data_IF_310218162008
#
_entry.id   IF_310218162008
#
_cell.length_a   1.000
_cell.length_b   1.000
_cell.length_c   1.000
_cell.angle_alpha   90.00
_cell.angle_beta   90.00
_cell.angle_gamma   90.00
#
_symmetry.space_group_name_H-M   'P 1'
#
loop_
_entity.id
_entity.type
_entity.pdbx_description
1 polymer ?
#
# COMPACT_ATOMS: atom_id res chain seq x y z
N UNK A 1 -20.30 -8.85 -16.95
CA UNK A 1 -20.80 -9.92 -15.97
C UNK A 1 -19.36 -11.37 -16.15
N UNK A 2 -18.58 -11.20 -15.83
CA UNK A 2 -17.27 -12.09 -15.84
C UNK A 2 -17.67 -13.98 -15.71
N UNK A 3 -18.73 -14.13 -14.94
CA UNK A 3 -19.39 -15.15 -15.09
C UNK A 3 -19.79 -15.85 -16.70
N UNK A 4 -20.14 -15.00 -17.44
CA UNK A 4 -20.81 -15.58 -18.80
C UNK A 4 -19.68 -15.22 -19.28
N UNK A 5 -18.63 -14.69 -19.34
CA UNK A 5 -16.96 -15.22 -20.15
C UNK A 5 -16.19 -16.11 -20.19
N UNK A 6 -16.71 -17.08 -18.28
CA UNK A 6 -15.63 -17.50 -18.18
C UNK A 6 -16.62 -18.82 -17.75
N UNK A 7 -17.43 -19.11 -17.44
CA UNK A 7 -18.74 -20.21 -16.89
C UNK A 7 -19.54 -20.78 -17.89
N UNK A 8 -20.04 -19.48 -18.87
CA UNK A 8 -20.94 -19.86 -19.50
C UNK A 8 -21.92 -19.09 -20.09
N UNK A 9 -22.53 -18.31 -21.21
CA UNK A 9 -23.31 -17.31 -21.87
C UNK A 9 -24.28 -17.54 -20.78
N UNK A 10 -25.15 -18.41 -20.28
CA UNK A 10 -26.59 -18.46 -19.66
C UNK A 10 -26.18 -18.26 -18.23
N UNK A 11 -24.99 -18.15 -17.76
CA UNK A 11 -24.82 -17.77 -16.47
C UNK A 11 -25.21 -16.26 -15.95
N UNK A 12 -25.78 -16.52 -14.80
CA UNK A 12 -25.96 -14.98 -14.49
C UNK A 12 -25.40 -14.40 -13.29
N UNK A 13 -24.17 -15.48 -12.75
CA UNK A 13 -23.39 -14.84 -12.10
C UNK A 13 -23.44 -15.14 -10.48
N UNK A 14 -24.61 -15.97 -10.28
CA UNK A 14 -25.27 -16.14 -8.54
C UNK A 14 -24.19 -17.14 -7.97
N UNK A 15 -23.39 -17.96 -8.72
CA UNK A 15 -22.66 -18.76 -7.50
C UNK A 15 -21.18 -17.67 -7.71
N UNK A 16 -20.61 -17.37 -8.64
CA UNK A 16 -19.35 -16.10 -8.66
C UNK A 16 -19.61 -15.30 -7.46
N UNK A 17 -21.04 -14.61 -7.39
CA UNK A 17 -21.79 -13.53 -6.37
C UNK A 17 -21.53 -13.71 -4.96
N UNK A 18 -22.39 -15.44 -4.97
CA UNK A 18 -22.14 -16.27 -3.43
C UNK A 18 -20.44 -16.30 -3.34
N UNK A 19 -19.58 -17.20 -4.14
CA UNK A 19 -18.50 -17.30 -3.98
C UNK A 19 -17.60 -15.97 -3.33
N UNK A 20 -17.76 -15.06 -4.19
CA UNK A 20 -17.15 -13.69 -3.44
C UNK A 20 -17.50 -12.82 -2.31
N UNK A 21 -19.16 -13.15 -2.10
CA UNK A 21 -19.65 -12.45 -1.30
C UNK A 21 -20.33 -12.89 -0.11
N UNK A 22 -20.48 -14.15 0.02
CA UNK A 22 -21.17 -15.26 1.22
C UNK A 22 -20.33 -16.27 1.34
N UNK A 23 -19.33 -16.54 0.51
CA UNK A 23 -18.67 -17.88 1.09
C UNK A 23 -17.34 -18.13 1.66
N UNK A 24 -17.42 -19.39 2.80
CA UNK A 24 -17.19 -19.12 4.19
C UNK A 24 -15.45 -19.03 4.27
N UNK A 25 -14.71 -18.73 2.77
CA UNK A 25 -13.47 -18.87 2.72
C UNK A 25 -12.69 -18.27 3.17
N UNK A 26 -11.37 -18.23 3.82
CA UNK A 26 -10.77 -17.34 4.55
C UNK A 26 -9.41 -16.39 2.93
N UNK A 27 -9.79 -15.82 3.11
CA UNK A 27 -8.78 -14.06 2.70
C UNK A 27 -7.32 -14.58 2.99
N UNK A 28 -7.38 -14.35 4.44
CA UNK A 28 -6.48 -14.06 5.05
C UNK A 28 -5.47 -15.25 4.80
N UNK A 29 -5.91 -16.89 4.67
CA UNK A 29 -5.53 -18.24 4.53
C UNK A 29 -4.83 -18.20 3.39
N UNK A 30 -5.72 -17.70 2.33
CA UNK A 30 -4.70 -17.02 0.98
C UNK A 30 -3.22 -16.62 1.16
N UNK A 31 -3.52 -15.40 1.48
CA UNK A 31 -2.40 -13.96 1.77
C UNK A 31 -1.47 -14.83 2.79
N UNK A 32 -1.81 -15.40 3.86
CA UNK A 32 -0.69 -16.47 4.30
C UNK A 32 -0.17 -17.39 3.13
N UNK A 33 -0.56 -17.72 2.71
CA UNK A 33 -0.06 -18.78 1.81
C UNK A 33 0.78 -18.18 0.77
N UNK A 34 0.38 -17.31 0.40
CA UNK A 34 1.56 -16.47 -0.68
C UNK A 34 2.23 -15.75 0.10
N UNK A 35 2.38 -14.93 1.10
CA UNK A 35 3.42 -14.97 2.03
C UNK A 35 4.61 -15.99 2.30
N UNK A 36 3.95 -17.54 2.69
CA UNK A 36 4.43 -18.38 2.60
C UNK A 36 5.31 -18.87 1.13
N UNK A 37 4.83 -18.83 0.03
CA UNK A 37 5.27 -18.84 -1.07
C UNK A 37 6.50 -18.24 -1.66
N UNK A 38 6.19 -16.92 -1.35
CA UNK A 38 7.06 -15.57 -1.23
C UNK A 38 8.41 -16.36 -0.54
N UNK A 39 8.57 -15.84 0.79
CA UNK A 39 9.20 -16.52 1.83
C UNK A 39 9.99 -17.97 1.46
N UNK A 40 9.34 -18.84 1.01
CA UNK A 40 10.42 -19.98 0.44
C UNK A 40 11.27 -20.18 -1.05
N UNK A 41 10.63 -18.40 -1.72
CA UNK A 41 11.57 -18.20 -2.93
C UNK A 41 12.67 -17.75 -2.92
N UNK A 42 13.74 -18.61 -2.95
CA UNK A 42 15.29 -18.42 -3.51
C UNK A 42 15.84 -17.39 -4.07
N UNK A 43 15.04 -16.80 -5.04
CA UNK A 43 15.21 -15.76 -6.10
C UNK A 43 15.04 -14.38 -5.33
N UNK A 44 14.39 -14.71 -3.93
CA UNK A 44 13.83 -13.25 -3.43
C UNK A 44 14.07 -13.60 -2.19
N UNK A 45 15.29 -14.26 -1.33
CA UNK A 45 16.01 -14.07 -0.14
C UNK A 45 16.84 -12.83 0.11
N UNK A 46 16.95 -12.31 -0.83
CA UNK A 46 17.83 -10.85 -0.38
C UNK A 46 17.08 -9.59 -1.61
N UNK A 47 17.67 -8.45 -0.98
CA UNK A 47 17.16 -7.06 -1.94
C UNK A 47 15.65 -6.86 -1.64
N UNK A 48 14.68 -7.84 -0.83
CA UNK A 48 13.27 -7.41 -0.48
C UNK A 48 12.77 -5.81 0.34
N UNK A 49 12.02 -5.59 0.22
CA UNK A 49 11.82 -4.24 0.60
C UNK A 49 10.15 -4.68 0.72
N UNK A 50 9.77 -4.35 2.03
CA UNK A 50 8.24 -3.68 1.93
C UNK A 50 7.94 -2.14 2.22
N UNK A 51 6.77 -1.87 1.65
CA UNK A 51 5.96 -0.96 1.33
C UNK A 51 4.79 -0.70 2.05
N UNK A 52 4.52 -0.27 2.66
CA UNK A 52 3.19 0.00 3.51
C UNK A 52 2.91 1.97 2.85
N UNK A 53 1.75 1.67 2.69
CA UNK A 53 0.85 2.92 1.73
C UNK A 53 -0.42 2.14 2.14
N UNK A 54 -1.16 3.32 1.47
CA UNK A 54 -2.82 3.36 1.38
C UNK A 54 -3.35 3.49 0.30
N UNK A 55 -4.28 2.99 -0.23
CA UNK A 55 -5.16 3.28 -1.94
C UNK A 55 -6.79 3.76 -1.36
N UNK A 56 -7.28 5.02 -1.67
CA UNK A 56 -8.72 4.88 -1.57
C UNK A 56 -9.19 5.07 -2.86
N UNK A 57 -10.10 4.31 -3.02
CA UNK A 57 -11.25 4.44 -4.47
C UNK A 57 -12.87 4.71 -3.96
N UNK A 58 -13.11 5.77 -4.86
CA UNK A 58 -14.08 6.51 -4.95
C UNK A 58 -15.51 5.95 -4.51
N UNK A 59 -16.34 6.55 -3.86
CA UNK A 59 -17.59 5.59 -3.81
C UNK A 59 -18.68 6.17 -3.83
N UNK A 60 -20.08 5.61 -5.09
CA UNK A 60 -21.21 6.74 -5.01
C UNK A 60 -21.94 7.02 -3.91
N UNK A 61 -22.15 6.12 -2.86
CA UNK A 61 -22.94 5.88 -1.96
C UNK A 61 -22.50 5.16 -0.82
N UNK A 62 -22.91 5.34 0.70
CA UNK A 62 -22.41 5.37 2.13
C UNK A 62 -22.82 3.39 2.21
N UNK A 63 -23.39 2.80 1.54
CA UNK A 63 -24.09 1.50 1.61
C UNK A 63 -22.57 0.41 1.28
N UNK A 64 -21.59 0.61 1.23
CA UNK A 64 -20.14 0.07 0.99
C UNK A 64 -19.77 0.31 2.48
N UNK A 65 -19.08 -1.12 2.73
CA UNK A 65 -17.90 -1.24 4.25
C UNK A 65 -17.37 -0.38 4.23
N UNK A 66 -16.60 0.50 5.12
CA UNK A 66 -15.65 1.12 5.18
C UNK A 66 -15.86 2.65 4.28
N UNK A 67 -16.84 2.60 3.53
CA UNK A 67 -17.03 4.13 2.98
C UNK A 67 -17.26 5.40 3.74
N UNK A 68 -16.77 6.29 3.83
CA UNK A 68 -16.82 7.44 4.68
C UNK A 68 -16.12 8.81 3.50
N UNK A 69 -16.51 9.75 4.14
CA UNK A 69 -15.73 11.08 3.72
C UNK A 69 -14.57 10.89 4.05
N UNK A 70 -13.30 10.80 3.61
CA UNK A 70 -11.79 10.50 4.02
C UNK A 70 -11.33 11.70 2.68
N UNK A 71 -10.09 11.71 3.25
CA UNK A 71 -8.49 12.17 1.64
C UNK A 71 -8.44 11.34 0.83
N UNK A 72 -8.95 11.85 0.27
CA UNK A 72 -8.88 11.10 -1.34
C UNK A 72 -7.44 11.60 -1.80
N UNK A 73 -6.14 10.76 -1.89
CA UNK A 73 -5.06 11.34 -2.44
C UNK A 73 -5.42 11.44 -3.80
N UNK A 74 -5.94 10.64 -4.46
CA UNK A 74 -6.01 10.92 -5.66
C UNK A 74 -6.97 11.99 -6.33
N UNK A 75 -7.92 12.18 -5.78
CA UNK A 75 -8.67 13.48 -5.86
C UNK A 75 -8.67 15.06 -5.53
N UNK A 76 -7.32 14.98 -4.31
CA UNK A 76 -6.58 15.86 -4.18
C UNK A 76 -7.75 16.56 -3.09
N UNK A 77 -8.96 15.78 -2.27
CA UNK A 77 -9.74 16.56 -1.63
C UNK A 77 -10.41 15.52 -0.84
N UNK A 78 -11.25 15.93 0.45
CA UNK A 78 -11.98 15.39 1.14
C UNK A 78 -13.43 14.51 0.38
N UNK A 79 -13.74 13.12 -0.14
CA UNK A 79 -14.39 12.72 -0.97
C UNK A 79 -15.15 11.46 -0.15
N UNK A 80 -16.29 11.34 -0.45
CA UNK A 80 -17.16 10.08 -0.47
C UNK A 80 -15.96 8.42 -0.94
N UNK A 81 -15.33 7.87 -0.02
CA UNK A 81 -14.45 6.84 -0.45
C UNK A 81 -14.06 5.33 0.25
N UNK A 82 -13.84 4.58 -0.11
CA UNK A 82 -13.34 3.02 0.81
C UNK A 82 -11.83 3.25 0.60
N UNK A 83 -11.32 3.30 1.68
CA UNK A 83 -9.63 3.06 1.70
C UNK A 83 -9.08 2.00 2.24
N UNK A 84 -8.01 1.02 1.62
CA UNK A 84 -7.87 0.26 1.83
C UNK A 84 -5.81 0.23 2.34
N UNK A 85 -5.39 -0.27 3.59
CA UNK A 85 -4.29 -0.12 3.69
C UNK A 85 -4.07 -1.16 3.06
N UNK A 86 -2.24 -1.22 2.55
CA UNK A 86 -2.00 -2.17 1.41
C UNK A 86 -0.19 -2.86 2.25
N UNK A 87 0.20 -4.04 1.98
CA UNK A 87 1.66 -3.83 2.36
C UNK A 87 2.22 -4.83 0.46
N UNK A 88 3.31 -3.82 0.31
CA UNK A 88 3.49 -4.55 -0.53
C UNK A 88 5.06 -4.82 -0.31
N UNK A 89 5.49 -5.81 -1.54
CA UNK A 89 7.33 -6.23 -1.38
C UNK A 89 7.83 -6.39 -2.68
N UNK A 90 8.95 -5.53 -2.79
CA UNK A 90 9.48 -5.01 -4.01
C UNK A 90 10.82 -5.44 -3.46
N UNK A 91 11.05 -6.23 -5.11
CA UNK A 91 12.81 -6.36 -5.33
C UNK A 91 13.06 -5.45 -6.51
N UNK A 92 14.11 -5.21 -7.25
CA UNK A 92 14.31 -4.08 -8.31
C UNK A 92 13.66 -4.69 -9.62
N UNK A 93 13.52 -5.34 -9.81
CA UNK A 93 12.56 -6.27 -11.08
C UNK A 93 11.32 -6.96 -10.80
N UNK A 94 10.72 -6.83 -9.28
CA UNK A 94 9.55 -7.38 -9.29
C UNK A 94 8.84 -6.49 -7.90
N UNK A 95 7.49 -6.35 -7.64
CA UNK A 95 6.67 -5.85 -7.24
C UNK A 95 5.13 -6.94 -7.07
N UNK A 96 4.67 -6.69 -5.66
CA UNK A 96 3.44 -7.22 -5.57
C UNK A 96 2.41 -6.75 -4.22
N UNK A 97 1.52 -6.94 -3.97
CA UNK A 97 1.30 -6.67 -2.95
C UNK A 97 1.21 -8.52 -1.74
N UNK A 98 1.49 -8.04 -0.75
CA UNK A 98 1.38 -9.36 0.57
C UNK A 98 0.29 -8.83 1.19
N UNK A 99 -0.20 -8.19 1.80
CA UNK A 99 -1.11 -8.05 2.51
C UNK A 99 -1.75 -7.22 2.36
N UNK A 100 -2.86 -6.92 2.97
CA UNK A 100 -4.05 -5.46 2.83
C UNK A 100 -4.98 -5.70 4.06
N UNK A 101 -5.62 -4.67 4.03
CA UNK A 101 -6.87 -4.47 4.96
C UNK A 101 -7.91 -3.46 4.75
N UNK A 102 -8.92 -3.53 4.87
CA UNK A 102 -9.64 -2.61 5.23
C UNK A 102 -10.10 -1.43 5.69
N UNK A 103 -9.72 -0.65 5.92
CA UNK A 103 -9.92 0.60 7.03
C UNK A 103 -11.39 1.16 6.97
N UNK A 104 -11.79 0.84 8.49
CA UNK A 104 -13.10 1.07 8.49
C UNK A 104 -12.86 2.72 9.53
N UNK A 105 -13.41 3.61 9.45
CA UNK A 105 -13.01 4.73 9.97
C UNK A 105 -13.57 4.61 11.34
N UNK A 106 -13.37 5.41 12.54
CA UNK A 106 -14.24 5.36 13.75
C UNK A 106 -16.08 5.36 13.86
N UNK A 107 -16.40 6.39 12.95
CA UNK A 107 -18.14 6.26 12.84
C UNK A 107 -18.56 5.47 12.15
N UNK A 108 -18.30 4.40 11.64
CA UNK A 108 -18.64 3.03 11.68
C UNK A 108 -19.17 2.02 12.71
N UNK A 109 -18.27 2.14 13.99
CA UNK A 109 -18.45 1.41 15.13
C UNK A 109 -19.44 2.30 15.86
N UNK A 110 -20.30 2.95 16.10
CA UNK A 110 -21.09 3.77 16.48
C UNK A 110 -22.61 2.67 16.64
N UNK A 111 -23.04 3.02 17.76
CA UNK A 111 -24.74 1.87 17.57
C UNK A 111 -25.53 2.09 16.35
N UNK A 112 -25.44 3.41 15.89
CA UNK A 112 -26.28 3.87 15.10
C UNK A 112 -26.11 2.42 13.50
N UNK A 113 -24.71 2.48 13.22
CA UNK A 113 -24.11 1.39 12.36
C UNK A 113 -24.15 0.41 12.80
N UNK A 114 -24.85 -0.09 13.73
CA UNK A 114 -24.36 -1.64 14.33
C UNK A 114 -25.41 -2.84 12.80
N UNK A 115 -26.55 -2.42 12.85
CA UNK A 115 -27.62 -2.99 11.78
C UNK A 115 -26.52 -3.07 10.17
N UNK A 116 -26.08 -1.97 10.08
CA UNK A 116 -25.20 -2.12 8.56
C UNK A 116 -23.96 -2.51 8.27
N UNK A 117 -23.56 -2.75 9.91
CA UNK A 117 -22.38 -3.81 9.77
C UNK A 117 -22.78 -5.29 9.71
N UNK A 118 -23.80 -5.72 10.15
CA UNK A 118 -24.28 -7.30 10.35
C UNK A 118 -24.75 -6.90 8.74
N UNK A 119 -25.28 -6.02 8.18
CA UNK A 119 -25.61 -6.50 6.58
C UNK A 119 -24.68 -6.29 5.90
N UNK A 120 -23.51 -6.15 6.36
CA UNK A 120 -22.16 -5.95 5.33
C UNK A 120 -21.21 -7.07 5.62
N UNK A 121 -21.67 -7.70 6.51
CA UNK A 121 -20.92 -9.09 6.52
C UNK A 121 -19.65 -8.37 7.56
N UNK A 122 -19.36 -7.33 8.38
CA UNK A 122 -18.51 -6.96 8.86
C UNK A 122 -18.05 -7.57 10.05
N UNK A 123 -17.28 -8.47 10.60
CA UNK A 123 -16.95 -8.91 11.57
C UNK A 123 -17.31 -8.39 12.86
N UNK A 124 -17.63 -8.96 13.87
CA UNK A 124 -18.71 -8.47 15.14
C UNK A 124 -16.95 -8.15 16.13
N UNK A 125 -16.15 -8.90 15.72
CA UNK A 125 -14.67 -8.96 16.97
C UNK A 125 -14.05 -7.52 16.12
N UNK A 126 -14.37 -6.99 15.00
CA UNK A 126 -13.33 -5.47 14.80
C UNK A 126 -14.22 -4.70 15.34
N UNK A 127 -13.01 -3.63 16.09
CA UNK A 127 -12.98 -2.50 16.45
C UNK A 127 -12.35 -1.45 15.85
N UNK A 128 -12.60 -0.08 16.47
CA UNK A 128 -11.60 1.19 15.40
C UNK A 128 -10.75 0.29 15.65
N UNK A 129 -9.66 0.51 14.96
CA UNK A 129 -8.35 0.95 14.11
C UNK A 129 -7.49 1.49 13.57
N UNK A 130 -6.66 2.27 13.94
CA UNK A 130 -5.79 3.17 12.75
C UNK A 130 -5.54 2.85 12.08
N UNK A 131 -5.22 3.58 10.52
CA UNK A 131 -4.33 2.89 9.29
C UNK A 131 -3.05 2.65 10.10
N UNK A 132 -2.32 3.32 11.19
CA UNK A 132 -1.20 2.84 11.05
C UNK A 132 -1.12 2.05 12.55
N UNK A 133 -2.38 1.49 12.62
CA UNK A 133 -2.11 0.49 13.61
C UNK A 133 -2.75 -1.03 13.24
N UNK A 134 -3.13 -0.83 11.57
CA UNK A 134 -3.28 -1.96 10.79
C UNK A 134 -1.87 -2.10 10.10
N UNK A 135 -0.96 -1.22 9.39
CA UNK A 135 0.07 -1.47 8.94
C UNK A 135 0.69 -1.95 9.63
N UNK A 136 0.74 -1.75 11.06
CA UNK A 136 1.66 -2.55 12.11
C UNK A 136 0.96 -3.83 12.65
N UNK A 137 -0.05 -4.45 12.32
CA UNK A 137 -0.29 -5.90 12.62
C UNK A 137 -0.45 -6.72 11.03
N UNK A 138 -0.25 -5.93 9.94
CA UNK A 138 0.13 -6.21 8.87
C UNK A 138 1.78 -7.07 8.79
N UNK A 139 2.70 -5.95 9.29
CA UNK A 139 3.18 -5.96 9.15
C UNK A 139 4.02 -7.46 10.27
N UNK A 140 3.24 -7.45 11.56
CA UNK A 140 3.52 -8.71 12.36
C UNK A 140 3.53 -9.97 11.71
N UNK A 141 2.38 -10.07 11.04
CA UNK A 141 2.13 -11.29 10.29
C UNK A 141 3.46 -11.97 9.12
N UNK A 142 3.98 -10.47 8.08
CA UNK A 142 4.89 -10.51 7.55
C UNK A 142 6.14 -11.28 8.34
N UNK A 143 6.31 -10.89 9.30
CA UNK A 143 7.24 -10.87 10.13
C UNK A 143 7.43 -12.55 10.92
N UNK A 144 6.07 -12.43 10.94
CA UNK A 144 5.69 -13.95 11.68
C UNK A 144 5.80 -15.13 10.33
N UNK A 145 5.18 -14.88 9.26
CA UNK A 145 5.66 -15.39 8.01
C UNK A 145 6.92 -16.00 8.04
N UNK A 146 7.92 -15.05 8.37
CA UNK A 146 9.46 -15.52 8.07
C UNK A 146 9.57 -14.88 6.88
N UNK A 147 8.53 -14.00 5.76
CA UNK A 147 9.18 -13.04 4.88
C UNK A 147 10.75 -11.69 5.32
N UNK A 148 11.36 -12.67 3.71
CA UNK A 148 12.41 -12.09 3.26
C UNK A 148 12.92 -10.62 3.40
N UNK A 149 13.38 -9.71 4.33
CA UNK A 149 13.14 -8.03 3.98
C UNK A 149 14.31 -7.65 4.17
N UNK A 150 14.77 -6.22 3.71
CA UNK A 150 15.98 -5.79 4.40
C UNK A 150 15.47 -4.22 5.25
N UNK A 151 14.31 -3.48 4.71
CA UNK A 151 14.01 -2.51 4.64
C UNK A 151 12.40 -1.96 4.76
N UNK A 152 11.64 -1.81 5.83
CA UNK A 152 10.34 -0.88 5.11
C UNK A 152 10.50 0.39 5.06
N UNK A 153 9.40 0.58 3.98
CA UNK A 153 9.51 1.72 3.00
C UNK A 153 7.92 2.30 3.78
N UNK A 154 7.86 4.06 4.07
CA UNK A 154 6.31 4.10 4.25
C UNK A 154 6.24 5.57 4.03
N UNK A 155 4.92 5.92 3.49
CA UNK A 155 4.75 7.64 3.21
C UNK A 155 4.75 8.29 4.92
N UNK A 156 4.39 9.61 4.39
CA UNK A 156 4.28 10.28 5.87
C UNK A 156 3.57 10.45 6.67
N UNK A 157 2.22 9.32 6.44
CA UNK A 157 1.20 9.20 7.42
C UNK A 157 1.79 8.70 8.58
N UNK A 158 2.58 7.65 7.81
CA UNK A 158 3.21 6.59 8.66
C UNK A 158 4.35 7.22 9.47
N UNK A 159 5.32 7.76 8.68
CA UNK A 159 6.56 7.97 9.49
C UNK A 159 6.53 9.43 10.50
N UNK A 160 5.48 9.66 10.54
CA UNK A 160 5.15 11.00 11.36
C UNK A 160 4.75 10.12 12.64
N UNK A 161 4.41 8.94 12.75
CA UNK A 161 3.93 8.32 13.84
C UNK A 161 5.18 7.91 14.43
N UNK A 162 5.45 8.20 15.90
CA UNK A 162 6.52 8.03 16.64
C UNK A 162 6.38 6.49 17.05
N UNK A 163 5.12 6.09 17.42
CA UNK A 163 4.50 4.85 18.10
C UNK A 163 4.52 4.11 17.08
N UNK A 164 4.83 3.94 16.24
CA UNK A 164 4.95 3.05 14.72
C UNK A 164 6.23 2.89 14.59
N UNK A 165 7.21 4.01 14.38
CA UNK A 165 9.06 3.95 14.58
C UNK A 165 9.26 3.06 15.50
N UNK A 166 8.72 3.30 17.30
CA UNK A 166 9.22 2.65 17.90
C UNK A 166 9.00 1.71 17.70
N UNK A 167 7.68 0.95 17.42
CA UNK A 167 7.25 -0.52 16.98
C UNK A 167 8.53 -1.56 16.12
N UNK A 168 8.84 -0.60 15.42
CA UNK A 168 9.50 -0.75 14.37
C UNK A 168 10.99 -1.30 14.58
N UNK A 169 11.59 -0.10 15.29
CA UNK A 169 13.06 -0.70 16.10
C UNK A 169 12.85 -1.86 17.18
N UNK A 170 12.15 -1.53 18.21
CA UNK A 170 11.69 -2.48 18.88
C UNK A 170 11.61 -4.13 17.93
N UNK A 171 10.81 -4.30 16.98
CA UNK A 171 11.26 -5.40 16.38
C UNK A 171 12.29 -5.37 15.16
N UNK A 172 13.70 -4.96 16.00
CA UNK A 172 14.66 -4.56 14.91
C UNK A 172 14.15 -4.41 13.32
N UNK A 173 12.99 -4.24 12.79
CA UNK A 173 13.28 -3.97 11.25
C UNK A 173 13.49 -2.56 11.29
N UNK A 174 14.55 -2.39 10.49
CA UNK A 174 15.02 -1.09 9.69
C UNK A 174 14.15 -0.39 9.06
N UNK A 175 13.77 1.10 8.73
CA UNK A 175 12.46 1.64 7.93
C UNK A 175 13.20 3.51 7.19
N UNK A 176 12.91 3.24 6.36
CA UNK A 176 12.86 4.47 5.88
C UNK A 176 11.50 5.08 5.84
N UNK A 177 11.21 6.04 6.45
CA UNK A 177 9.41 6.16 6.15
C UNK A 177 10.20 8.06 6.18
N UNK A 178 9.13 8.50 4.98
CA UNK A 178 9.02 10.09 4.71
C UNK A 178 8.26 10.79 6.07
N UNK A 179 8.75 11.87 6.14
CA UNK A 179 7.77 12.75 7.77
C UNK A 179 7.86 14.00 6.87
N UNK A 180 6.79 14.69 7.51
CA UNK A 180 6.51 15.95 7.10
C UNK A 180 7.74 17.09 7.48
N UNK A 181 7.65 18.18 6.79
CA UNK A 181 8.61 19.25 6.73
C UNK A 181 8.89 20.02 7.94
N UNK A 182 7.60 19.55 8.57
CA UNK A 182 7.51 20.03 10.06
C UNK A 182 7.82 19.57 11.62
N UNK A 183 8.71 18.31 11.33
CA UNK A 183 8.62 17.43 11.93
C UNK A 183 10.23 17.56 12.66
N UNK A 184 9.84 17.64 14.12
CA UNK A 184 10.70 18.25 14.84
C UNK A 184 12.38 16.97 15.32
N UNK A 185 12.93 17.51 14.92
CA UNK A 185 14.43 16.86 15.43
C UNK A 185 15.12 17.35 16.28
N UNK A 186 16.14 16.90 16.42
CA UNK A 186 17.32 17.53 17.21
C UNK A 186 18.74 17.06 16.51
N UNK A 187 19.15 18.31 16.16
CA UNK A 187 20.55 18.18 15.43
C UNK A 187 21.50 17.76 16.43
N UNK A 188 21.88 18.03 17.87
CA UNK A 188 22.81 16.71 18.66
C UNK A 188 22.19 16.69 19.35
N UNK A 189 22.42 15.12 19.88
CA UNK A 189 22.27 13.95 21.05
C UNK A 189 21.22 15.19 22.36
N UNK A 190 20.41 15.26 22.70
CA UNK A 190 19.88 15.71 23.83
C UNK A 190 20.25 15.17 24.89
N UNK A 191 20.30 15.58 26.08
CA UNK A 191 20.30 14.81 27.44
C UNK A 191 18.79 15.02 28.14
N UNK A 192 18.92 13.72 28.46
CA UNK A 192 16.85 14.06 29.33
C UNK A 192 17.01 13.57 30.97
N UNK A 193 17.10 14.36 31.30
CA UNK A 193 16.95 14.53 33.19
C UNK A 193 16.28 15.40 33.84
N UNK A 194 15.74 14.79 34.93
CA UNK A 194 15.03 15.92 36.15
C UNK A 194 16.09 16.93 35.89
N UNK A 195 15.39 18.30 35.73
CA UNK A 195 15.96 19.09 36.54
C UNK A 195 16.39 19.30 37.72
N UNK A 196 17.98 19.85 38.17
CA UNK A 196 18.47 20.10 39.56
C UNK A 196 17.66 20.90 40.19
N UNK A 197 17.18 21.20 41.44
CA UNK A 197 16.06 21.77 42.17
C UNK A 197 16.71 23.16 42.04
N UNK A 198 16.13 24.17 42.04
CA UNK A 198 16.66 25.87 41.96
C UNK A 198 15.73 26.12 43.26
N UNK A 199 17.06 25.79 44.46
CA UNK A 199 17.14 26.39 45.45
C UNK A 199 16.58 25.19 46.55
N UNK A 200 16.21 25.48 48.07
CA UNK A 200 16.16 24.82 49.01
C UNK A 200 14.43 24.96 49.51
N UNK A 201 13.47 25.78 49.04
CA UNK A 201 12.51 25.75 49.08
C UNK A 201 11.48 25.52 47.56
N UNK A 202 10.41 24.66 47.60
CA UNK A 202 10.11 24.52 46.70
C UNK A 202 9.53 22.39 46.44
N UNK A 203 8.90 22.16 45.76
CA UNK A 203 8.24 21.27 45.17
C UNK A 203 9.78 20.72 44.13
N UNK A 204 10.82 19.57 44.70
CA UNK A 204 11.86 19.13 43.55
C UNK A 204 10.61 18.66 42.01
N UNK A 205 11.28 19.46 41.02
CA UNK A 205 10.75 18.60 39.44
C UNK A 205 11.10 17.42 39.67
N UNK A 206 9.77 16.81 39.09
CA UNK A 206 9.57 15.76 38.84
C UNK A 206 9.34 15.55 37.09
N UNK A 207 9.23 16.40 36.21
CA UNK A 207 9.10 16.50 34.91
C UNK A 207 10.65 16.44 34.57
N UNK A 208 10.78 14.82 33.33
CA UNK A 208 12.20 15.29 32.40
C UNK A 208 12.04 16.08 31.52
N UNK A 209 12.98 16.40 31.33
CA UNK A 209 13.42 17.88 30.60
C UNK A 209 14.39 17.80 29.73
N UNK A 210 15.31 18.71 28.58
CA UNK A 210 16.51 18.63 27.65
C UNK A 210 17.58 19.31 28.85
N UNK A 211 18.36 18.86 29.32
CA UNK A 211 19.27 19.38 30.36
C UNK A 211 20.36 20.11 29.33
N UNK A 212 20.75 19.55 28.48
CA UNK A 212 21.92 20.37 27.45
C UNK A 212 21.91 21.52 26.98
N UNK A 213 20.55 22.28 27.08
CA UNK A 213 20.42 23.24 26.03
C UNK A 213 19.54 23.43 24.69
N UNK A 214 19.76 21.81 24.34
CA UNK A 214 20.06 21.50 22.56
C UNK A 214 18.16 21.55 22.26
N UNK A 215 17.45 22.37 21.37
CA UNK A 215 16.44 22.44 20.90
C UNK A 215 16.14 21.84 19.91
N UNK A 216 14.79 21.03 20.02
CA UNK A 216 14.54 20.50 18.26
C UNK A 216 13.97 21.32 17.53
N UNK A 217 14.20 21.42 16.23
CA UNK A 217 14.19 22.21 14.67
C UNK A 217 13.54 21.23 13.89
N UNK A 218 12.73 21.89 13.01
CA UNK A 218 12.34 21.10 12.69
C UNK A 218 13.37 20.69 11.33
N UNK A 219 12.64 19.53 10.26
CA UNK A 219 13.15 18.64 9.60
C UNK A 219 14.21 19.90 8.01
N UNK A 220 12.94 20.83 7.75
CA UNK A 220 13.57 22.21 6.84
C UNK A 220 14.45 22.92 7.26
N UNK A 221 14.67 22.65 8.42
CA UNK A 221 15.83 23.88 9.00
C UNK A 221 16.64 23.49 9.13
N UNK A 222 16.88 21.68 8.93
CA UNK A 222 18.39 21.00 8.85
C UNK A 222 18.94 21.11 7.34
N UNK A 223 18.05 21.14 6.43
CA UNK A 223 17.90 21.35 5.11
C UNK A 223 18.48 22.61 4.41
N UNK A 224 18.51 23.78 5.49
CA UNK A 224 18.79 25.21 5.24
C UNK A 224 20.63 25.35 5.79
N UNK A 225 20.85 24.53 6.53
CA UNK A 225 21.87 25.18 7.26
C UNK A 225 23.19 24.31 6.50
N UNK A 226 24.17 25.30 6.64
CA UNK A 226 25.22 25.65 5.55
C UNK A 226 26.26 24.35 5.99
N UNK A 227 26.02 23.38 7.24
CA UNK A 227 26.47 22.38 7.23
C UNK A 227 25.74 20.75 6.74
N UNK A 228 24.56 20.88 5.75
CA UNK A 228 23.92 19.82 5.34
C UNK A 228 24.40 20.21 3.49
N UNK A 229 24.81 19.02 3.05
CA UNK A 229 25.72 19.37 2.07
C UNK A 229 25.00 18.40 1.02
N UNK A 230 24.32 18.76 0.06
CA UNK A 230 23.70 18.48 -1.12
C UNK A 230 24.59 17.83 -2.19
N UNK A 231 24.08 16.57 -2.50
CA UNK A 231 24.87 15.76 -3.71
C UNK A 231 23.97 14.99 -4.35
N UNK A 232 24.47 15.85 -5.87
CA UNK A 232 23.51 15.02 -7.12
C UNK A 232 24.10 13.38 -7.42
N UNK A 233 22.98 12.61 -7.02
CA UNK A 233 22.74 11.69 -7.21
C UNK A 233 21.93 10.59 -8.26
N UNK A 234 22.19 10.07 -9.13
CA UNK A 234 21.33 9.30 -10.23
C UNK A 234 20.54 8.24 -9.38
N UNK A 235 19.13 8.75 -9.75
CA UNK A 235 17.97 7.84 -8.95
C UNK A 235 17.62 6.68 -9.57
N UNK A 236 17.58 7.06 -11.14
CA UNK A 236 16.70 5.72 -11.85
C UNK A 236 16.74 6.37 -13.59
N UNK A 237 17.31 5.58 -14.18
CA UNK A 237 16.78 5.86 -16.08
C UNK A 237 15.52 6.02 -16.16
N UNK A 238 14.86 6.63 -16.73
CA UNK A 238 13.31 6.89 -17.79
C UNK A 238 13.65 7.42 -19.28
N UNK A 239 12.65 7.43 -19.58
CA UNK A 239 12.45 7.00 -21.02
C UNK A 239 12.64 8.59 -21.56
N UNK A 240 13.41 9.34 -20.85
CA UNK A 240 13.69 11.19 -21.05
C UNK A 240 14.73 11.43 -20.26
N UNK A 241 15.83 10.50 -20.65
CA UNK A 241 16.90 10.00 -20.15
C UNK A 241 17.52 9.71 -18.08
N UNK A 242 18.56 9.81 -17.63
CA UNK A 242 18.61 9.34 -16.27
C UNK A 242 18.10 10.88 -15.00
N UNK A 243 17.40 10.58 -14.56
CA UNK A 243 17.17 11.26 -13.15
C UNK A 243 17.64 11.42 -12.33
N UNK A 244 18.17 12.85 -11.78
CA UNK A 244 19.37 12.64 -10.79
C UNK A 244 18.96 14.19 -9.78
N UNK A 245 18.25 13.70 -8.69
CA UNK A 245 18.31 14.47 -7.51
C UNK A 245 19.38 14.73 -7.10
N UNK A 246 19.24 15.67 -5.97
CA UNK A 246 20.10 16.44 -5.04
C UNK A 246 19.88 15.93 -3.43
N UNK A 247 20.54 15.07 -2.82
CA UNK A 247 20.55 14.26 -1.30
C UNK A 247 21.38 15.12 -0.85
N UNK A 248 21.05 14.86 0.77
CA UNK A 248 21.80 15.41 1.45
C UNK A 248 21.56 13.94 2.73
N UNK A 249 22.42 13.58 3.55
CA UNK A 249 22.26 12.65 4.62
C UNK A 249 22.87 13.01 6.31
N UNK A 250 22.04 12.96 6.98
CA UNK A 250 22.51 13.24 8.77
C UNK A 250 22.15 12.59 9.45
N UNK A 251 23.00 12.81 10.53
CA UNK A 251 22.64 12.11 11.70
C UNK A 251 21.86 13.16 12.84
N UNK A 252 20.47 12.74 13.15
CA UNK A 252 19.59 13.38 13.91
C UNK A 252 19.26 12.69 15.41
N UNK A 253 18.55 13.12 16.18
CA UNK A 253 17.94 12.88 17.56
C UNK A 253 16.76 13.04 17.09
N UNK A 254 15.81 11.85 17.74
CA UNK A 254 14.65 12.01 18.10
C UNK A 254 14.25 11.91 19.61
N UNK A 255 12.78 12.37 20.25
CA UNK A 255 12.59 12.26 21.57
C UNK A 255 11.03 11.27 21.61
N UNK A 256 11.43 10.09 22.33
CA UNK A 256 10.43 8.99 22.48
C UNK A 256 10.36 8.96 23.80
N UNK A 257 8.74 9.14 24.58
CA UNK A 257 9.01 8.58 26.03
C UNK A 257 10.06 9.36 26.51
N UNK A 258 10.86 10.04 26.60
CA UNK A 258 12.09 9.87 26.89
C UNK A 258 13.19 9.41 26.45
N UNK A 259 13.12 8.50 25.44
CA UNK A 259 14.23 8.04 25.16
C UNK A 259 14.45 8.47 24.38
N UNK A 260 15.85 8.56 23.65
CA UNK A 260 16.95 9.30 22.81
C UNK A 260 17.24 8.66 22.00
N UNK A 261 16.50 8.77 20.93
CA UNK A 261 16.76 7.75 19.66
C UNK A 261 18.53 8.52 18.42
N UNK A 262 18.18 8.00 18.46
CA UNK A 262 19.95 8.23 16.94
C UNK A 262 18.82 7.82 15.54
N UNK A 263 18.97 8.61 14.98
CA UNK A 263 18.33 8.56 13.37
C UNK A 263 19.11 9.10 12.33
N UNK A 264 18.92 8.67 10.98
CA UNK A 264 19.15 8.98 10.08
C UNK A 264 18.02 10.41 9.34
N UNK A 265 18.73 11.14 8.78
CA UNK A 265 17.48 12.19 8.27
C UNK A 265 17.68 12.20 7.08
N UNK A 266 17.16 11.53 5.67
CA UNK A 266 17.75 11.73 4.17
C UNK A 266 17.04 12.77 3.65
N UNK A 267 17.35 13.54 3.15
CA UNK A 267 16.61 14.97 2.30
C UNK A 267 17.11 14.08 0.73
N UNK A 268 16.18 14.77 0.16
CA UNK A 268 15.94 14.80 -1.61
C UNK A 268 15.07 16.12 -1.75
N UNK A 269 16.55 16.47 -2.63
CA UNK A 269 15.63 17.84 -3.50
C UNK A 269 14.61 17.33 -4.90
N UNK A 270 13.60 17.12 -4.83
CA UNK A 270 12.93 17.10 -6.03
C UNK A 270 12.73 18.28 -7.03
N UNK A 271 13.82 19.21 -7.52
CA UNK A 271 13.81 20.28 -8.34
C UNK A 271 12.72 21.72 -7.42
N UNK A 272 13.40 21.53 -6.38
CA UNK A 272 13.15 22.89 -5.36
C UNK A 272 11.87 22.11 -4.37
N UNK A 273 11.51 21.34 -4.25
CA UNK A 273 10.60 20.07 -3.71
C UNK A 273 10.93 19.15 -2.40
N UNK A 274 11.62 20.07 -1.16
CA UNK A 274 12.67 18.73 -0.46
C UNK A 274 11.76 17.96 0.31
N UNK A 275 11.89 16.98 0.01
CA UNK A 275 11.22 15.89 0.84
C UNK A 275 12.32 15.05 1.66
N UNK A 276 11.71 14.52 3.01
CA UNK A 276 12.38 13.94 3.84
C UNK A 276 12.14 12.79 4.65
N UNK A 277 13.02 11.93 5.12
CA UNK A 277 12.96 11.26 5.71
C UNK A 277 13.33 10.66 6.84
N UNK A 278 13.09 9.95 7.79
CA UNK A 278 13.79 9.30 8.86
C UNK A 278 14.19 7.71 8.62
N UNK A 279 14.80 7.24 9.47
CA UNK A 279 15.83 5.82 9.36
C UNK A 279 16.35 5.32 10.68
N UNK A 280 16.03 4.26 10.48
CA UNK A 280 16.90 3.93 11.68
C UNK A 280 18.02 2.75 11.40
N UNK A 281 18.11 2.66 10.44
CA UNK A 281 19.36 1.89 10.18
C UNK A 281 20.56 1.98 10.61
N UNK A 282 21.42 0.79 10.73
CA UNK A 282 22.73 1.06 11.40
C UNK A 282 23.95 2.30 11.07
N UNK A 283 24.78 2.96 11.93
CA UNK A 283 25.59 4.14 12.12
C UNK A 283 26.43 3.32 10.72
N UNK A 284 26.70 2.17 10.63
CA UNK A 284 27.58 1.38 9.69
C UNK A 284 26.99 1.72 7.90
N UNK A 285 25.81 1.96 8.11
CA UNK A 285 24.64 1.92 7.07
C UNK A 285 25.73 2.95 5.86
N UNK A 286 26.07 2.75 4.57
CA UNK A 286 26.71 3.38 3.90
C UNK A 286 25.12 4.46 3.40
N UNK A 287 26.04 6.10 3.19
CA UNK A 287 24.91 6.75 2.44
C UNK A 287 24.60 6.46 1.38
N UNK A 288 24.86 5.99 0.37
CA UNK A 288 24.25 5.22 -0.88
C UNK A 288 23.26 4.43 -0.42
N UNK A 289 23.19 3.58 0.45
CA UNK A 289 22.16 2.91 0.63
C UNK A 289 20.92 3.29 1.19
N UNK A 290 20.90 4.36 2.18
CA UNK A 290 19.55 5.00 2.69
C UNK A 290 19.25 6.02 1.41
N UNK A 291 20.54 6.65 0.91
CA UNK A 291 19.16 7.27 -0.60
C UNK A 291 18.70 5.98 -1.21
N UNK A 292 19.57 5.42 -2.10
CA UNK A 292 19.20 4.05 -2.99
C UNK A 292 17.20 4.10 -1.72
N UNK A 293 17.60 3.45 -1.17
CA UNK A 293 15.90 2.72 -0.10
C UNK A 293 15.07 4.05 -0.02
N UNK A 294 15.29 5.34 -0.23
CA UNK A 294 14.45 6.58 0.10
C UNK A 294 13.44 6.63 -1.49
N UNK A 295 14.62 6.10 -2.57
CA UNK A 295 14.20 6.50 -3.85
C UNK A 295 13.76 5.25 -4.45
N UNK A 296 13.45 3.92 -3.81
CA UNK A 296 12.67 2.72 -4.05
C UNK A 296 10.96 2.66 -3.72
N UNK A 297 10.93 3.83 -3.14
CA UNK A 297 9.37 4.22 -2.59
C UNK A 297 8.35 3.85 -3.79
N UNK A 298 9.22 4.22 -4.82
CA UNK A 298 7.97 3.97 -6.22
C UNK A 298 7.43 2.69 -6.42
N UNK A 299 8.24 1.80 -6.11
CA UNK A 299 7.43 0.19 -5.86
C UNK A 299 6.40 0.12 -5.62
N UNK A 300 5.68 0.71 -5.21
CA UNK A 300 4.53 1.02 -4.38
C UNK A 300 3.59 1.42 -5.74
N UNK A 301 3.69 2.82 -6.05
CA UNK A 301 3.42 3.42 -7.05
C UNK A 301 2.52 1.90 -8.18
N UNK A 302 3.56 1.64 -8.17
CA UNK A 302 3.90 0.17 -9.50
C UNK A 302 3.02 -0.67 -9.29
N UNK A 303 2.92 -1.37 -8.11
CA UNK A 303 2.21 -1.97 -7.80
C UNK A 303 0.61 -1.49 -7.39
N UNK A 304 0.17 -0.70 -7.14
CA UNK A 304 -1.01 0.07 -7.03
C UNK A 304 -1.58 0.45 -8.62
N UNK A 305 -0.56 0.47 -8.60
CA UNK A 305 -0.69 0.52 -10.78
C UNK A 305 -1.15 -0.81 -11.08
N UNK A 306 -0.59 -2.10 -10.79
CA UNK A 306 -0.47 -2.84 -11.58
C UNK A 306 -2.22 -3.47 -10.99
N UNK A 307 -2.28 -2.92 -10.14
CA UNK A 307 -3.39 -3.80 -9.04
C UNK A 307 -4.67 -3.14 -9.35
N UNK A 308 -4.61 -2.14 -9.94
CA UNK A 308 -5.56 -1.01 -9.97
C UNK A 308 -6.50 -1.39 -12.12
N UNK A 309 -4.85 -1.00 -12.25
CA UNK A 309 -5.42 -1.06 -13.94
C UNK A 309 -4.97 -2.52 -14.97
N UNK A 310 -4.65 -3.61 -14.09
CA UNK A 310 -4.15 -4.56 -14.85
C UNK A 310 -4.70 -5.78 -13.95
N UNK A 311 -5.11 -5.65 -12.35
CA UNK A 311 -5.08 -7.26 -11.32
C UNK A 311 -7.11 -6.56 -11.19
N UNK A 312 -7.91 -5.52 -11.80
CA UNK A 312 -8.80 -5.28 -11.08
C UNK A 312 -9.13 -4.83 -10.09
N UNK A 313 -8.94 -4.23 -9.67
CA UNK A 313 -8.70 -3.72 -8.02
C UNK A 313 -9.68 -2.59 -8.37
N UNK A 314 -9.10 -2.06 -9.25
CA UNK A 314 -9.99 -0.26 -10.28
C UNK A 314 -11.28 -0.61 -10.63
N UNK A 315 -11.86 -1.53 -10.82
CA UNK A 315 -12.92 -2.56 -11.59
C UNK A 315 -14.16 -2.93 -10.12
N UNK A 316 -12.99 -2.58 -9.07
CA UNK A 316 -13.75 -3.84 -8.26
C UNK A 316 -14.55 -2.96 -7.62
N UNK A 317 -16.14 -3.16 -7.49
CA UNK A 317 -17.41 -2.50 -6.92
C UNK A 317 -17.97 -3.67 -6.20
N UNK A 318 -17.71 -3.89 -4.86
CA UNK A 318 -19.06 -4.40 -4.12
C UNK A 318 -19.27 -3.48 -2.85
N UNK A 319 -20.43 -4.18 -2.07
CA UNK A 319 -20.80 -2.90 -0.81
C UNK A 319 -19.95 -4.28 0.41
N UNK A 320 -20.51 -5.72 0.02
CA UNK A 320 -20.10 -6.29 1.39
C UNK A 320 -18.43 -6.60 1.96
N UNK A 321 -18.13 -6.61 2.80
CA UNK A 321 -16.72 -6.59 3.63
C UNK A 321 -15.92 -7.75 2.93
N UNK A 322 -16.89 -8.85 3.06
CA UNK A 322 -16.19 -10.23 2.97
C UNK A 322 -15.53 -10.18 1.37
N UNK A 323 -16.54 -9.65 0.40
CA UNK A 323 -16.34 -9.72 -0.81
C UNK A 323 -15.26 -8.60 -1.25
N UNK A 324 -14.96 -7.79 -0.49
CA UNK A 324 -13.72 -6.73 -0.52
C UNK A 324 -12.39 -7.61 0.02
N UNK A 325 -12.63 -8.36 1.05
CA UNK A 325 -11.53 -9.24 1.95
C UNK A 325 -11.10 -10.34 0.35
N UNK A 326 -12.05 -10.89 0.21
CA UNK A 326 -12.00 -11.99 -1.24
C UNK A 326 -11.35 -11.54 -2.37
N UNK A 327 -11.78 -10.81 -2.92
CA UNK A 327 -11.02 -9.36 -3.98
C UNK A 327 -9.62 -9.13 -3.59
N UNK A 328 -9.83 -8.61 -2.36
CA UNK A 328 -7.99 -8.55 -2.19
C UNK A 328 -7.50 -9.52 -2.10
N UNK A 329 -7.54 -10.87 -1.40
CA UNK A 329 -6.83 -12.42 -2.12
C UNK A 329 -6.66 -12.79 -3.14
N UNK A 330 -7.52 -12.79 -4.43
CA UNK A 330 -7.62 -12.69 -5.54
C UNK A 330 -6.77 -11.94 -5.49
N UNK A 331 -6.49 -10.72 -6.01
CA UNK A 331 -5.65 -9.85 -6.15
C UNK A 331 -4.17 -9.85 -6.07
N UNK A 332 -3.97 -10.19 -4.55
CA UNK A 332 -3.14 -11.04 -4.29
C UNK A 332 -2.09 -12.18 -4.60
N UNK A 333 -3.17 -12.80 -4.66
CA UNK A 333 -2.64 -14.46 -5.55
C UNK A 333 -2.11 -13.92 -6.85
N UNK A 334 -3.39 -13.25 -7.78
CA UNK A 334 -2.87 -13.20 -9.04
C UNK A 334 -1.80 -12.38 -9.03
N UNK A 335 -1.65 -11.10 -8.15
CA UNK A 335 0.13 -10.45 -8.30
C UNK A 335 1.40 -11.42 -8.24
N UNK A 336 0.92 -12.44 -6.95
CA UNK A 336 2.06 -13.31 -6.62
C UNK A 336 2.59 -14.01 -8.16
N UNK A 337 1.09 -14.64 -8.95
CA UNK A 337 1.28 -15.54 -10.35
C UNK A 337 1.97 -14.68 -11.17
N UNK A 338 1.61 -13.71 -11.01
CA UNK A 338 2.81 -12.83 -12.13
C UNK A 338 4.00 -12.51 -12.03
N UNK A 339 4.52 -12.20 -10.35
CA UNK A 339 5.78 -12.32 -9.85
C UNK A 339 6.38 -13.25 -9.67
N UNK A 340 5.93 -14.78 -9.60
CA UNK A 340 6.45 -15.92 -10.08
C UNK A 340 6.94 -16.24 -10.85
N UNK A 341 5.38 -15.99 -12.41
CA UNK A 341 6.21 -16.30 -13.71
C UNK A 341 7.29 -15.19 -14.31
N UNK A 342 7.59 -13.99 -14.07
CA UNK A 342 8.67 -13.22 -14.22
C UNK A 342 10.08 -13.58 -13.65
N UNK A 343 9.80 -14.28 -12.45
CA UNK A 343 11.33 -14.76 -11.55
C UNK A 343 11.15 -15.91 -12.60
N UNK A 344 10.29 -17.06 -12.62
CA UNK A 344 11.03 -17.86 -13.40
C UNK A 344 11.07 -17.75 -14.88
N UNK A 345 10.98 -16.46 -15.13
CA UNK A 345 11.26 -16.19 -16.98
C UNK A 345 12.53 -15.88 -17.19
N UNK A 346 12.64 -14.74 -16.06
CA UNK A 346 14.05 -14.32 -16.22
C UNK A 346 15.34 -15.53 -15.47
N UNK A 347 14.80 -16.57 -14.98
CA UNK A 347 15.82 -17.65 -14.49
C UNK A 347 15.90 -18.22 -15.99
N UNK A 348 14.74 -18.56 -16.52
CA UNK A 348 15.00 -19.56 -18.08
C UNK A 348 15.40 -18.98 -18.87
N UNK A 349 15.04 -17.67 -18.93
CA UNK A 349 15.20 -16.58 -20.29
C UNK A 349 15.82 -15.65 -20.20
N UNK A 350 17.02 -15.67 -19.99
CA UNK A 350 18.13 -14.48 -20.08
C UNK A 350 18.19 -13.68 -21.11
N UNK A 351 18.63 -12.30 -20.46
CA UNK A 351 18.08 -10.94 -22.29
C UNK A 351 19.44 -11.44 -22.71
N UNK A 352 19.24 -11.19 -24.65
CA UNK A 352 19.93 -11.16 -25.35
C UNK A 352 20.94 -10.12 -25.16
N UNK A 353 22.41 -9.96 -25.12
CA UNK A 353 23.02 -8.77 -24.80
C UNK A 353 23.29 -8.58 -26.18
N UNK A 354 23.91 -9.75 -26.80
CA UNK A 354 23.75 -8.88 -28.41
C UNK A 354 22.69 -8.07 -29.19
N UNK A 355 21.23 -8.77 -28.75
CA UNK A 355 20.57 -7.80 -29.49
C UNK A 355 20.10 -6.81 -29.13
N UNK A 356 20.87 -6.36 -27.39
CA UNK A 356 20.54 -4.95 -26.60
C UNK A 356 21.50 -4.42 -27.37
N UNK A 357 22.72 -4.92 -27.64
CA UNK A 357 23.98 -4.03 -28.60
C UNK A 357 23.47 -3.36 -29.95
N UNK A 358 23.26 -4.77 -30.69
CA UNK A 358 22.61 -4.26 -31.98
C UNK A 358 20.99 -3.18 -32.13
N UNK A 359 20.44 -3.68 -30.70
CA UNK A 359 19.64 -2.08 -31.00
C UNK A 359 20.10 -1.11 -30.34
N UNK A 360 21.28 -0.89 -29.29
CA UNK A 360 21.87 0.43 -28.98
C UNK A 360 21.18 0.66 -27.97
N UNK A 361 20.49 -0.05 -26.82
CA UNK A 361 20.19 -0.12 -25.69
C UNK A 361 20.51 -0.47 -24.48
N UNK A 362 20.69 0.49 -23.28
CA UNK A 362 21.63 -0.62 -22.30
C UNK A 362 20.67 -1.70 -21.72
N UNK A 363 19.60 -2.16 -21.59
CA UNK A 363 19.49 -3.33 -21.69
C UNK A 363 17.56 -3.86 -22.05
N UNK A 364 17.46 -4.74 -22.48
CA UNK A 364 16.03 -5.36 -22.48
C UNK A 364 15.08 -5.57 -21.94
N UNK A 365 13.48 -4.73 -22.08
CA UNK A 365 13.21 -4.88 -21.35
C UNK A 365 12.80 -6.69 -20.56
N UNK A 366 12.40 -6.30 -19.23
CA UNK A 366 11.88 -7.76 -18.57
C UNK A 366 10.39 -8.33 -19.04
N UNK A 367 10.05 -8.87 -18.77
CA UNK A 367 8.50 -9.60 -19.00
C UNK A 367 7.84 -8.78 -18.31
N UNK A 368 6.96 -8.09 -18.88
CA UNK A 368 5.82 -7.22 -18.42
C UNK A 368 4.51 -8.25 -17.94
N UNK A 369 3.86 -7.50 -16.83
CA UNK A 369 2.52 -7.89 -15.94
C UNK A 369 1.46 -8.13 -17.48
N UNK A 370 1.29 -7.31 -18.24
CA UNK A 370 0.57 -7.23 -19.67
C UNK A 370 1.24 -8.27 -20.78
N UNK A 371 2.55 -8.68 -20.56
CA UNK A 371 3.15 -9.87 -21.32
C UNK A 371 2.40 -11.09 -20.31
N UNK A 372 2.56 -11.10 -19.37
CA UNK A 372 2.10 -12.42 -18.23
C UNK A 372 0.83 -12.84 -19.14
N UNK A 373 -0.11 -12.03 -19.06
CA UNK A 373 -1.63 -11.86 -19.38
C UNK A 373 -1.69 -12.29 -20.44
N UNK A 374 -1.10 -11.64 -21.82
CA UNK A 374 -1.16 -12.71 -23.27
C UNK A 374 -0.71 -13.92 -22.85
N UNK A 375 0.47 -14.47 -22.08
CA UNK A 375 0.70 -15.86 -22.05
C UNK A 375 -0.68 -16.57 -21.43
N UNK A 376 -0.93 -16.16 -20.42
CA UNK A 376 -2.01 -16.60 -19.75
C UNK A 376 -3.23 -16.89 -20.60
N UNK A 377 -3.51 -15.73 -21.28
CA UNK A 377 -4.83 -15.93 -22.36
C UNK A 377 -4.61 -16.69 -23.31
N UNK A 378 -3.33 -16.97 -23.79
CA UNK A 378 -3.32 -18.19 -25.16
C UNK A 378 -2.91 -18.91 -24.22
N UNK A 379 -3.03 -19.83 -23.12
CA UNK A 379 -2.98 -21.04 -22.26
C UNK A 379 -4.79 -21.24 -21.73
N UNK A 380 -5.71 -20.51 -21.31
CA UNK A 380 -6.84 -20.32 -20.69
C UNK A 380 -7.53 -20.80 -21.64
N UNK A 381 -8.73 -21.86 -21.82
CA UNK A 381 -9.35 -22.04 -22.68
C UNK A 381 -10.58 -21.30 -22.00
N UNK A 382 -11.02 -19.92 -22.90
CA UNK A 382 -12.02 -18.94 -22.32
C UNK A 382 -13.35 -19.77 -23.50
N UNK A 383 -14.16 -19.72 -23.10
CA UNK A 383 -15.43 -19.98 -24.11
C UNK A 383 -15.52 -18.79 -24.89
N UNK A 384 -15.16 -19.75 -26.34
CA UNK A 384 -15.68 -18.52 -27.90
C UNK A 384 -17.23 -18.80 -27.92
N UNK A 385 -18.00 -18.17 -27.92
CA UNK A 385 -19.32 -18.03 -28.28
C UNK A 385 -19.41 -18.14 -29.94
N UNK A 386 -20.54 -18.92 -30.45
CA UNK A 386 -20.62 -19.29 -31.96
C UNK A 386 -21.65 -18.02 -32.28
N UNK A 387 -21.54 -17.95 -33.64
CA UNK A 387 -22.36 -16.31 -33.71
C UNK A 387 -23.81 -16.40 -33.77
N UNK A 388 -24.71 -17.79 -33.21
CA UNK A 388 -25.59 -17.97 -32.66
C UNK A 388 -25.83 -18.07 -31.19
N UNK A 389 -24.94 -18.64 -30.43
CA UNK A 389 -25.06 -18.23 -28.96
C UNK A 389 -24.54 -17.64 -28.38
N UNK A 390 -23.91 -15.72 -29.11
CA UNK A 390 -23.74 -14.51 -28.96
C UNK A 390 -25.04 -13.68 -29.57
N UNK A 391 -25.82 -14.15 -30.77
CA UNK A 391 -26.76 -13.72 -31.11
C UNK A 391 -28.20 -14.01 -29.69
N UNK A 392 -28.60 -14.78 -29.57
CA UNK A 392 -29.22 -15.36 -28.32
C UNK A 392 -29.10 -14.85 -27.08
N UNK A 393 -27.55 -14.64 -27.04
CA UNK A 393 -27.19 -13.80 -25.72
C UNK A 393 -27.38 -12.42 -25.62
N UNK A 394 -27.55 -11.68 -26.81
CA UNK A 394 -27.85 -10.19 -27.17
C UNK A 394 -29.72 -10.35 -26.88
N UNK A 395 -29.95 -11.51 -28.15
CA UNK A 395 -31.50 -11.23 -27.81
C UNK A 395 -32.20 -11.14 -26.05
N UNK A 396 -31.46 -12.15 -25.07
CA UNK A 396 -31.88 -12.13 -23.89
C UNK A 396 -31.55 -10.83 -22.99
N UNK A 397 -30.11 -10.48 -23.50
CA UNK A 397 -30.01 -8.87 -22.59
C UNK A 397 -31.03 -7.70 -22.93
N UNK A 398 -31.52 -7.85 -23.93
CA UNK A 398 -32.70 -6.91 -24.76
C UNK A 398 -33.88 -7.14 -23.92
N UNK A 399 -34.13 -8.28 -23.45
CA UNK A 399 -35.51 -8.41 -23.23
C UNK A 399 -35.15 -8.10 -21.74
N UNK A 400 -34.55 -8.75 -21.42
CA UNK A 400 -34.03 -8.38 -19.17
C UNK A 400 -34.07 -6.89 -19.58
N UNK A 401 -33.36 -5.74 -20.44
CA UNK A 401 -33.45 -4.48 -20.20
C UNK A 401 -34.57 -4.07 -20.27
N UNK A 402 -35.92 -4.55 -21.74
CA UNK A 402 -37.06 -3.84 -21.67
C UNK A 402 -37.96 -4.27 -19.92
N UNK A 403 -37.99 -5.57 -19.50
CA UNK A 403 -38.46 -5.87 -18.21
C UNK A 403 -37.85 -5.58 -17.16
N UNK A 404 -36.87 -4.78 -16.71
CA UNK A 404 -35.96 -4.23 -16.08
C UNK A 404 -37.01 -2.49 -16.24
N UNK A 405 -36.60 -1.92 -17.25
CA UNK A 405 -37.38 -0.90 -17.73
C UNK A 405 -39.00 -0.63 -17.41
N UNK A 406 -39.76 -2.05 -18.03
CA UNK A 406 -40.91 -2.43 -17.32
C UNK A 406 -41.22 -1.88 -15.77
N UNK A 407 -40.50 -2.85 -14.64
CA UNK A 407 -40.55 -2.49 -13.72
C UNK A 407 -40.10 -1.23 -13.26
N UNK A 408 -39.34 -0.28 -13.43
CA UNK A 408 -39.13 0.79 -12.84
C UNK A 408 -40.34 1.58 -13.16
N UNK A 409 -40.60 1.21 -14.50
CA UNK A 409 -42.23 2.62 -14.61
C UNK A 409 -43.06 2.07 -13.82
N UNK A 410 -43.23 0.89 -13.33
CA UNK A 410 -44.89 0.62 -12.93
C UNK A 410 -44.41 0.57 -11.12
N UNK A 411 -43.16 0.76 -10.85
CA UNK A 411 -42.86 1.61 -9.48
C UNK A 411 -43.05 2.77 -9.67
N UNK A 412 -42.97 3.62 -10.33
CA UNK A 412 -43.17 4.74 -10.67
C UNK A 412 -44.61 5.26 -10.40
N UNK A 413 -45.37 4.51 -11.20
CA UNK A 413 -46.81 5.20 -10.92
C UNK A 413 -47.23 4.35 -9.69
N UNK A 414 -46.74 3.25 -8.78
CA UNK A 414 -47.27 3.06 -7.55
C UNK A 414 -46.67 3.75 -6.21
N UNK A 415 -46.12 5.00 -6.52
CA UNK A 415 -45.69 6.05 -5.44
C UNK A 415 -46.95 6.37 -5.10
N UNK A 416 -47.22 6.48 -3.85
CA UNK A 416 -48.66 6.95 -3.52
C UNK A 416 -48.25 8.80 -3.07
N UNK A 417 -48.94 9.30 -3.36
CA UNK A 417 -49.09 10.79 -3.77
C UNK A 417 -48.41 11.10 -2.20
N UNK A 418 -48.02 12.59 -1.78
CA UNK A 418 -47.29 12.81 -0.31
C UNK A 418 -48.46 13.16 0.03
N UNK A 419 -49.14 12.50 1.68
CA UNK A 419 -49.92 12.57 2.05
C UNK A 419 -49.51 13.50 3.63
#
# INVERSE_FOLDING_TARGET
>A
NIARRIIGPTDDGQALQQFMSDSPWSAQRVIAQVQADLAATPALQCGGRLILDESADAKAGLHSAGAARQWNGRLGKLDLCQVGVFLAFATDSLWTWIDGELFLPEPWFAPELATERTRLGIPPARSFTTKVALGWQMIQRVLAAGVPFEVLLCDDLYGRSQWLRHQLRVAEVVYVADVPADTQVYPRQPVVGVPVARGRRGRPPTQRRVLNGVTPVAVRQVAGRADTHFRRVQVRATERGVLADAFAVRQVWTLHDDEVVAEWLVLRDEGGQPTYALSNAPPTTPEAQLVDWKCRRFGVECSNHDAKSELGWGDFQAQKYTAWEHHLALTILAGWFVAQTKTDWATQHGRDGRLAEALGVSSLPALSLANVRELLQAVMPLQQLSPEQARRLVVKHLVDRSRSTRSRLQAQHHKPGPT
#
